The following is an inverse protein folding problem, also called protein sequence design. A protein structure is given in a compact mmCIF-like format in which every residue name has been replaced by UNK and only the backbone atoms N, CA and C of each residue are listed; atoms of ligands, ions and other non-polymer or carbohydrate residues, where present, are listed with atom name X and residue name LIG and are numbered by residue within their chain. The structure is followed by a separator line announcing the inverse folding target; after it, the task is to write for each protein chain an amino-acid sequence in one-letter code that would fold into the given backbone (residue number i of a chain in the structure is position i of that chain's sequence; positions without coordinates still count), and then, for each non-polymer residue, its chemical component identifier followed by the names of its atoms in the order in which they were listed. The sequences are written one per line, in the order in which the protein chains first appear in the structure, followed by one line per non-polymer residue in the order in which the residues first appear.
data_IF_872336425132
#
_entry.id   IF_872336425132
#
_cell.length_a   1.000
_cell.length_b   1.000
_cell.length_c   1.000
_cell.angle_alpha   90.00
_cell.angle_beta   90.00
_cell.angle_gamma   90.00
#
_symmetry.space_group_name_H-M   'P 1'
#
loop_
_entity.id
_entity.type
_entity.pdbx_description
1 polymer ?
#
# COMPACT_ATOMS: atom_id res chain seq x y z
N UNK A 1 11.72 -13.05 -12.90
CA UNK A 1 9.91 -12.08 -13.13
C UNK A 1 9.88 -12.50 -14.14
N UNK A 2 8.68 -12.51 -14.71
CA UNK A 2 8.33 -13.34 -15.52
C UNK A 2 8.08 -11.85 -16.64
N UNK A 3 8.02 -12.73 -18.23
CA UNK A 3 8.37 -11.09 -19.16
C UNK A 3 7.29 -10.08 -19.18
N UNK A 4 6.10 -10.53 -19.27
CA UNK A 4 5.18 -9.56 -19.12
C UNK A 4 5.13 -8.57 -18.23
N UNK A 5 6.04 -8.56 -16.85
CA UNK A 5 6.53 -7.77 -15.85
C UNK A 5 7.00 -6.77 -16.42
N UNK A 6 7.92 -6.94 -17.34
CA UNK A 6 9.03 -6.27 -18.08
C UNK A 6 7.75 -5.39 -19.43
N UNK A 7 7.46 -5.92 -20.28
CA UNK A 7 6.90 -5.51 -21.49
C UNK A 7 5.63 -4.81 -21.19
N UNK A 8 4.86 -4.58 -20.13
CA UNK A 8 4.01 -4.09 -19.26
C UNK A 8 4.55 -2.47 -19.12
N UNK A 9 5.62 -2.54 -18.65
CA UNK A 9 6.68 -1.37 -17.92
C UNK A 9 7.08 -0.52 -19.48
N UNK A 10 7.35 -1.00 -20.45
CA UNK A 10 7.76 -0.71 -22.20
C UNK A 10 7.13 0.83 -22.60
N UNK A 11 7.53 1.89 -22.80
CA UNK A 11 6.85 2.62 -23.97
C UNK A 11 7.26 2.85 -25.00
N UNK A 12 8.52 2.56 -25.58
CA UNK A 12 8.83 2.38 -27.30
C UNK A 12 8.10 1.12 -27.16
N UNK A 13 6.90 1.40 -28.44
CA UNK A 13 6.06 0.29 -28.84
C UNK A 13 6.96 -0.69 -30.09
N UNK A 14 6.72 -1.75 -29.94
CA UNK A 14 7.00 -2.67 -30.97
C UNK A 14 6.18 -2.19 -32.55
N UNK A 15 7.13 -2.13 -33.46
CA UNK A 15 7.04 -1.40 -34.96
C UNK A 15 7.08 -0.15 -35.13
N UNK A 16 6.90 1.21 -34.09
CA UNK A 16 7.18 2.08 -34.02
C UNK A 16 8.40 2.77 -34.17
N UNK A 17 8.71 4.08 -34.84
CA UNK A 17 9.68 4.79 -34.78
C UNK A 17 10.85 4.62 -33.20
N UNK A 18 11.95 4.31 -33.13
CA UNK A 18 12.84 4.62 -32.35
C UNK A 18 12.94 6.00 -31.96
N UNK A 19 13.05 5.33 -30.41
CA UNK A 19 12.89 7.22 -29.88
C UNK A 19 13.73 6.95 -27.81
N UNK A 20 15.12 7.23 -28.27
CA UNK A 20 15.91 7.80 -27.57
C UNK A 20 15.05 7.80 -26.04
N UNK A 21 13.98 8.99 -26.38
CA UNK A 21 13.14 9.28 -24.99
C UNK A 21 12.24 8.42 -24.70
N UNK A 22 11.98 7.10 -25.80
CA UNK A 22 10.72 6.76 -24.89
C UNK A 22 11.73 5.18 -24.38
N UNK A 23 12.99 5.35 -24.55
CA UNK A 23 13.76 4.12 -24.28
C UNK A 23 14.06 3.92 -22.99
N UNK A 24 14.93 5.69 -22.81
CA UNK A 24 15.28 5.98 -21.42
C UNK A 24 13.68 5.65 -20.12
N UNK A 25 12.62 6.18 -20.85
CA UNK A 25 11.77 6.14 -19.97
C UNK A 25 11.53 4.57 -19.34
N UNK A 26 11.07 3.54 -20.32
CA UNK A 26 11.07 2.42 -20.47
C UNK A 26 12.28 1.81 -19.18
N UNK A 27 13.94 2.42 -19.58
CA UNK A 27 14.65 1.77 -18.27
C UNK A 27 14.40 2.30 -17.27
N UNK A 28 13.72 3.71 -17.06
CA UNK A 28 13.61 4.56 -15.68
C UNK A 28 12.22 3.77 -14.86
N UNK A 29 11.22 3.50 -15.78
CA UNK A 29 10.25 2.78 -15.18
C UNK A 29 10.59 1.07 -14.73
N UNK A 30 11.09 0.67 -15.44
CA UNK A 30 11.86 -1.02 -15.14
C UNK A 30 12.97 -0.57 -13.68
N UNK A 31 13.76 0.17 -13.57
CA UNK A 31 14.23 0.93 -12.38
C UNK A 31 13.79 1.25 -11.19
N UNK A 32 12.21 1.95 -11.50
CA UNK A 32 11.93 2.44 -10.14
C UNK A 32 10.78 0.88 -9.49
N UNK A 33 10.24 0.08 -10.32
CA UNK A 33 10.43 -1.62 -10.16
C UNK A 33 10.85 -1.82 -8.58
N UNK A 34 12.19 -1.88 -8.26
CA UNK A 34 12.77 -1.87 -7.29
C UNK A 34 12.96 -3.36 -6.70
N UNK A 35 13.14 -4.34 -7.79
CA UNK A 35 13.67 -5.33 -8.06
C UNK A 35 14.76 -6.05 -8.82
N UNK A 36 15.05 -4.96 -9.63
CA UNK A 36 16.36 -5.10 -10.76
C UNK A 36 17.53 -4.55 -9.85
N UNK A 37 18.60 -4.94 -10.19
CA UNK A 37 19.73 -4.14 -9.32
C UNK A 37 20.78 -3.44 -10.66
N UNK A 38 20.47 -3.39 -11.89
CA UNK A 38 20.74 -3.15 -13.38
C UNK A 38 19.69 -3.45 -14.12
N UNK A 39 19.48 -2.32 -15.09
CA UNK A 39 19.15 -2.40 -16.46
C UNK A 39 19.38 -1.77 -17.49
N UNK A 40 19.61 -2.35 -18.34
CA UNK A 40 20.34 -1.76 -19.62
C UNK A 40 19.67 -1.73 -20.92
N UNK A 41 20.02 -1.37 -21.82
CA UNK A 41 19.24 -1.40 -23.36
C UNK A 41 20.44 -1.10 -24.30
N UNK A 42 20.20 -2.00 -25.42
CA UNK A 42 21.32 -1.79 -26.49
C UNK A 42 20.08 -1.81 -28.16
N UNK A 43 20.71 -0.91 -28.67
CA UNK A 43 20.18 -1.16 -30.08
C UNK A 43 20.91 -1.55 -30.88
N UNK A 44 20.39 -2.67 -31.54
CA UNK A 44 21.25 -3.35 -32.33
C UNK A 44 20.67 -3.47 -33.77
N UNK A 45 21.22 -2.80 -34.87
CA UNK A 45 20.31 -2.96 -36.45
C UNK A 45 20.53 -4.31 -36.89
N UNK A 46 19.45 -4.47 -37.43
CA UNK A 46 18.80 -6.16 -38.23
C UNK A 46 19.39 -6.00 -39.17
N UNK A 47 20.42 -6.68 -39.54
CA UNK A 47 20.97 -7.28 -40.60
C UNK A 47 19.91 -7.51 -41.83
N UNK A 48 20.81 -6.93 -43.20
CA UNK A 48 19.30 -6.37 -44.15
C UNK A 48 18.43 -5.66 -44.31
N UNK A 49 17.79 -4.90 -43.26
CA UNK A 49 17.22 -3.74 -43.04
C UNK A 49 17.95 -2.53 -42.81
N UNK A 50 18.10 -1.57 -43.46
CA UNK A 50 18.79 -0.46 -43.11
C UNK A 50 17.76 0.48 -42.16
N UNK A 51 16.64 0.61 -42.09
CA UNK A 51 15.34 1.14 -41.58
C UNK A 51 15.41 0.60 -40.03
N UNK A 52 15.25 -0.52 -40.05
CA UNK A 52 15.18 -1.01 -38.50
C UNK A 52 16.11 -1.38 -37.57
N UNK A 53 15.95 -1.28 -36.44
CA UNK A 53 16.95 -2.13 -35.15
C UNK A 53 15.87 -2.44 -33.98
N UNK A 54 16.73 -3.48 -33.59
CA UNK A 54 16.20 -4.52 -32.51
C UNK A 54 16.75 -3.47 -31.76
N UNK A 55 15.37 -3.44 -30.16
CA UNK A 55 15.95 -2.98 -28.75
C UNK A 55 15.81 -4.23 -27.66
N UNK A 56 17.29 -4.56 -27.41
CA UNK A 56 17.69 -5.78 -26.44
C UNK A 56 17.90 -4.51 -25.24
N UNK A 57 16.67 -5.38 -24.12
CA UNK A 57 16.24 -4.49 -22.45
C UNK A 57 17.49 -5.96 -21.80
N UNK A 58 18.26 -5.75 -21.04
CA UNK A 58 18.88 -7.04 -20.24
C UNK A 58 18.49 -6.00 -18.89
N UNK A 59 18.36 -6.84 -17.74
CA UNK A 59 17.94 -6.58 -16.51
C UNK A 59 18.62 -8.08 -15.68
N UNK A 60 19.40 -7.58 -14.26
CA UNK A 60 19.88 -8.30 -13.11
C UNK A 60 19.07 -8.08 -12.35
N UNK A 61 18.22 -9.07 -12.27
CA UNK A 61 17.33 -9.16 -10.93
C UNK A 61 18.03 -9.12 -9.27
N UNK A 62 17.21 -8.34 -8.49
CA UNK A 62 18.14 -8.36 -7.08
C UNK A 62 16.67 -9.16 -5.97
N UNK A 63 16.87 -9.25 -5.36
CA UNK A 63 15.97 -10.16 -4.03
C UNK A 63 14.79 -8.57 -3.92
N UNK A 64 13.53 -9.09 -4.07
CA UNK A 64 12.41 -8.30 -3.86
C UNK A 64 11.72 -8.02 -2.92
N UNK A 65 12.67 -9.36 -1.80
CA UNK A 65 11.75 -9.27 -0.53
C UNK A 65 12.68 -9.20 0.71
N UNK A 66 12.13 -8.51 1.62
CA UNK A 66 12.80 -7.84 3.09
C UNK A 66 12.20 -8.08 3.98
N UNK A 67 13.04 -8.82 5.35
CA UNK A 67 12.54 -8.69 6.54
C UNK A 67 13.18 -8.00 7.38
N UNK A 68 12.25 -7.09 8.25
CA UNK A 68 12.38 -6.44 9.26
C UNK A 68 12.04 -6.70 10.66
N UNK A 69 13.00 -6.99 11.21
CA UNK A 69 13.23 -6.81 12.61
C UNK A 69 13.22 -5.26 13.97
N UNK A 70 12.09 -5.41 14.78
CA UNK A 70 12.20 -4.11 15.29
C UNK A 70 12.32 -4.08 17.08
N UNK A 71 13.22 -4.13 17.83
CA UNK A 71 13.08 -4.13 19.25
C UNK A 71 13.47 -2.18 19.83
N UNK A 72 12.08 -2.10 21.07
CA UNK A 72 11.79 -1.44 21.52
C UNK A 72 11.62 -1.06 22.95
N UNK A 73 11.99 -0.28 23.77
CA UNK A 73 11.83 -0.11 25.17
C UNK A 73 11.27 1.31 25.70
N UNK A 74 10.14 1.56 25.93
CA UNK A 74 9.53 3.18 26.24
C UNK A 74 9.03 3.50 27.56
N UNK A 75 8.43 4.88 27.43
CA UNK A 75 7.21 5.07 28.15
C UNK A 75 5.79 4.28 28.64
N UNK A 76 6.10 3.27 27.46
CA UNK A 76 4.89 2.51 27.83
C UNK A 76 5.13 0.61 27.53
N UNK A 77 6.49 1.00 27.81
CA UNK A 77 6.66 -0.59 28.13
C UNK A 77 7.74 -0.95 26.79
N UNK A 78 7.86 -2.24 26.84
CA UNK A 78 8.39 -3.29 25.78
C UNK A 78 7.64 -3.44 24.50
N UNK A 79 8.43 -3.24 22.74
CA UNK A 79 7.68 -3.38 21.78
C UNK A 79 8.51 -4.23 20.60
N UNK A 80 7.98 -5.25 20.19
CA UNK A 80 8.85 -5.84 19.00
C UNK A 80 7.61 -6.19 18.15
N UNK A 81 8.69 -5.60 16.81
CA UNK A 81 7.73 -5.41 15.43
C UNK A 81 8.44 -6.36 14.49
N UNK A 82 7.95 -7.61 13.60
CA UNK A 82 8.19 -7.59 12.74
C UNK A 82 7.21 -7.73 11.10
N UNK A 83 8.41 -7.44 10.32
CA UNK A 83 7.80 -7.13 8.83
C UNK A 83 8.49 -7.88 7.87
N UNK A 84 7.88 -8.28 7.13
CA UNK A 84 8.10 -9.09 5.66
C UNK A 84 7.13 -8.41 4.43
N UNK A 85 8.23 -7.98 3.45
CA UNK A 85 7.41 -7.45 2.43
C UNK A 85 8.13 -7.77 1.07
N UNK A 86 7.69 -8.37 0.19
CA UNK A 86 7.98 -8.71 -1.06
C UNK A 86 7.13 -8.09 -2.33
N UNK A 87 7.97 -7.35 -2.89
CA UNK A 87 7.51 -6.76 -3.80
C UNK A 87 7.48 -7.26 -5.39
N UNK A 88 7.88 -8.56 -5.81
CA UNK A 88 7.62 -9.11 -6.95
C UNK A 88 7.21 -10.61 -6.72
N UNK A 89 6.02 -10.72 -5.85
CA UNK A 89 5.56 -11.86 -5.80
C UNK A 89 5.83 -13.06 -6.35
N UNK A 90 6.35 -14.08 -6.52
CA UNK A 90 6.45 -14.83 -7.60
C UNK A 90 6.73 -14.82 -9.01
N UNK A 91 7.33 -13.63 -8.92
CA UNK A 91 7.80 -12.60 -10.48
C UNK A 91 6.81 -12.39 -11.11
N UNK A 92 5.71 -12.18 -10.47
CA UNK A 92 4.39 -11.21 -11.17
C UNK A 92 4.32 -10.11 -11.19
N UNK A 93 5.34 -9.29 -10.22
CA UNK A 93 5.43 -8.17 -10.25
C UNK A 93 3.84 -7.75 -9.06
N UNK A 94 3.92 -8.49 -8.64
CA UNK A 94 2.38 -8.05 -7.36
C UNK A 94 3.66 -8.14 -6.18
N UNK A 95 2.83 -7.15 -4.88
CA UNK A 95 3.67 -6.97 -3.72
C UNK A 95 2.35 -7.84 -2.84
N UNK A 96 3.41 -8.34 -1.68
CA UNK A 96 2.78 -8.47 -0.33
C UNK A 96 3.43 -8.59 1.05
N UNK A 97 2.55 -7.44 1.69
CA UNK A 97 3.01 -7.37 3.18
C UNK A 97 2.60 -8.00 4.22
N UNK A 98 3.58 -8.26 4.95
CA UNK A 98 2.79 -8.53 6.44
C UNK A 98 3.77 -8.43 7.26
N UNK A 99 2.75 -7.41 8.32
CA UNK A 99 3.41 -7.05 9.74
C UNK A 99 2.99 -7.16 10.63
N UNK A 100 3.45 -7.61 11.65
CA UNK A 100 3.31 -8.31 13.15
C UNK A 100 4.02 -7.16 14.01
N UNK A 101 3.06 -6.54 15.09
CA UNK A 101 3.40 -5.76 16.11
C UNK A 101 2.69 -5.93 17.54
N UNK A 102 3.79 -5.75 18.48
CA UNK A 102 3.01 -6.17 19.75
C UNK A 102 4.10 -5.36 20.42
N UNK A 103 3.41 -4.75 21.65
CA UNK A 103 3.33 -4.44 22.64
C UNK A 103 3.00 -4.51 23.77
N UNK A 104 3.43 -4.20 24.85
CA UNK A 104 2.68 -3.95 26.62
C UNK A 104 0.89 -3.45 26.54
N UNK A 105 0.68 -2.58 25.43
CA UNK A 105 -0.79 -2.06 25.11
C UNK A 105 -1.53 -2.19 24.09
N UNK A 106 -0.76 -2.66 23.10
CA UNK A 106 -1.46 -2.72 21.68
C UNK A 106 -0.43 -3.98 20.59
N UNK A 107 -1.04 -5.07 20.30
CA UNK A 107 -0.95 -5.46 19.34
C UNK A 107 -1.30 -5.70 18.13
N UNK A 108 -1.00 -5.62 16.48
CA UNK A 108 -1.39 -5.82 15.52
C UNK A 108 -0.85 -6.21 14.66
N UNK A 109 -1.61 -7.50 13.56
CA UNK A 109 -1.29 -7.97 12.56
C UNK A 109 -2.00 -7.42 11.64
N UNK A 110 -0.88 -7.53 10.15
CA UNK A 110 -1.63 -7.07 9.32
C UNK A 110 -1.02 -7.68 7.69
N UNK A 111 -1.73 -7.79 6.92
CA UNK A 111 -1.25 -8.41 5.79
C UNK A 111 -2.30 -7.58 4.63
N UNK A 112 -1.57 -7.15 3.15
CA UNK A 112 -1.74 -6.47 2.44
C UNK A 112 -0.87 -7.00 1.33
N UNK A 113 -1.88 -7.46 0.04
CA UNK A 113 -1.41 -7.88 -1.32
C UNK A 113 -2.43 -6.50 -2.10
N UNK A 114 -1.33 -6.32 -3.13
CA UNK A 114 -1.09 -5.51 -4.28
C UNK A 114 -0.85 -5.75 -5.38
N UNK A 115 -1.83 -5.70 -6.33
CA UNK A 115 -1.49 -6.26 -7.93
C UNK A 115 -1.63 -5.04 -8.88
N UNK A 116 -0.77 -4.01 -9.10
CA UNK A 116 -0.35 -2.99 -9.95
C UNK A 116 -1.42 -2.99 -11.46
N UNK A 117 -1.34 -4.38 -12.29
CA UNK A 117 -1.95 -4.95 -13.11
C UNK A 117 -3.11 -5.37 -13.25
N UNK A 118 -4.00 -5.26 -12.50
CA UNK A 118 -5.00 -6.13 -12.51
C UNK A 118 -5.48 -5.82 -13.93
N UNK A 119 -5.89 -5.13 -14.64
CA UNK A 119 -5.88 -4.58 -15.70
C UNK A 119 -4.86 -4.55 -16.64
N UNK A 120 -4.76 -4.70 -18.22
CA UNK A 120 -3.54 -4.15 -19.09
C UNK A 120 -3.67 -3.05 -18.86
N UNK A 121 -4.92 -1.92 -18.90
CA UNK A 121 -4.61 -0.41 -18.53
C UNK A 121 -4.15 0.05 -17.08
N UNK A 122 -3.22 -1.00 -16.60
CA UNK A 122 -2.65 -0.81 -15.77
C UNK A 122 -3.42 -0.40 -14.07
N UNK A 123 -4.82 -0.40 -14.10
CA UNK A 123 -5.80 -0.37 -13.16
C UNK A 123 -5.03 -1.40 -11.89
N UNK A 124 -4.95 -0.96 -10.75
CA UNK A 124 -4.81 -2.21 -9.62
C UNK A 124 -5.32 -2.61 -8.66
N UNK A 125 -5.70 -3.64 -8.63
CA UNK A 125 -6.24 -3.93 -7.08
C UNK A 125 -5.41 -4.40 -5.80
N UNK A 126 -6.17 -4.33 -4.84
CA UNK A 126 -5.73 -4.36 -3.33
C UNK A 126 -6.37 -5.17 -2.79
N UNK A 127 -5.92 -6.20 -1.93
CA UNK A 127 -6.39 -6.78 -0.56
C UNK A 127 -6.02 -6.40 1.11
N UNK A 128 -6.41 -5.75 1.84
CA UNK A 128 -5.81 -5.62 3.34
C UNK A 128 -7.00 -6.42 4.15
N UNK A 129 -5.88 -7.21 5.36
CA UNK A 129 -6.92 -7.37 6.01
C UNK A 129 -5.53 -7.31 7.55
N UNK A 130 -6.44 -6.64 8.75
CA UNK A 130 -5.77 -6.98 9.92
C UNK A 130 -6.39 -7.10 11.22
N UNK A 131 -5.53 -7.61 12.26
CA UNK A 131 -6.58 -7.78 13.86
C UNK A 131 -5.27 -6.75 14.49
N UNK A 132 -6.26 -6.28 15.32
CA UNK A 132 -5.72 -5.36 16.24
C UNK A 132 -6.38 -5.83 17.62
N UNK A 133 -5.83 -5.50 18.88
CA UNK A 133 -5.91 -5.66 20.07
C UNK A 133 -5.17 -4.33 20.83
N UNK A 134 -5.86 -3.15 21.17
CA UNK A 134 -5.75 -2.16 22.44
C UNK A 134 -5.80 -2.22 24.02
N UNK A 135 -4.92 -2.23 24.90
CA UNK A 135 -5.11 -2.38 26.52
C UNK A 135 -4.19 -0.89 27.19
N UNK A 136 -5.07 0.17 27.27
CA UNK A 136 -4.42 1.32 27.72
C UNK A 136 -4.78 1.96 29.04
N UNK A 137 -5.39 0.35 29.91
CA UNK A 137 -5.47 0.77 31.24
C UNK A 137 -4.64 0.30 32.07
N UNK A 138 -3.54 0.04 31.81
CA UNK A 138 -2.16 -0.58 32.84
C UNK A 138 -1.85 1.27 32.52
N UNK A 139 -1.68 2.25 31.76
CA UNK A 139 -1.60 3.50 32.14
C UNK A 139 -1.81 4.69 32.46
N UNK A 140 -3.48 4.08 32.61
CA UNK A 140 -4.20 5.35 32.84
C UNK A 140 -4.63 6.05 31.75
N UNK A 141 -4.38 5.83 30.95
CA UNK A 141 -5.08 6.35 29.48
C UNK A 141 -6.37 5.94 28.96
N UNK A 142 -7.18 5.22 29.35
CA UNK A 142 -7.87 4.36 29.25
C UNK A 142 -8.78 3.22 30.13
N UNK A 143 -9.82 3.50 30.50
CA UNK A 143 -10.45 2.37 31.21
C UNK A 143 -11.32 1.11 30.47
N UNK A 144 -11.01 0.93 29.06
CA UNK A 144 -11.21 0.07 28.68
C UNK A 144 -10.00 -0.59 27.21
N UNK A 145 -10.90 -1.46 26.58
CA UNK A 145 -9.76 -2.35 25.66
C UNK A 145 -10.49 -2.45 24.43
N UNK A 146 -10.04 -2.83 23.11
CA UNK A 146 -10.41 -3.02 22.11
C UNK A 146 -9.82 -3.76 21.38
N UNK A 147 -10.82 -4.74 20.65
CA UNK A 147 -10.32 -5.87 19.27
C UNK A 147 -10.90 -5.36 18.40
N UNK A 148 -10.01 -5.03 17.20
CA UNK A 148 -10.43 -4.97 16.03
C UNK A 148 -10.50 -5.58 14.80
N UNK A 149 -11.11 -5.91 14.14
CA UNK A 149 -10.68 -6.92 12.74
C UNK A 149 -11.01 -5.95 11.44
N UNK A 150 -10.55 -6.23 10.53
CA UNK A 150 -11.32 -5.47 9.45
C UNK A 150 -10.25 -6.52 7.85
N UNK A 151 -11.50 -5.85 7.03
CA UNK A 151 -11.07 -6.53 5.56
C UNK A 151 -10.88 -5.30 4.64
N UNK A 152 -10.04 -5.00 3.88
CA UNK A 152 -10.56 -3.78 2.65
C UNK A 152 -10.29 -4.53 1.25
N UNK A 153 -10.60 -4.01 0.05
CA UNK A 153 -10.30 -3.74 -0.99
C UNK A 153 -9.99 -2.29 -1.60
N UNK A 154 -9.44 -2.33 -2.57
CA UNK A 154 -8.94 -0.95 -3.26
C UNK A 154 -8.81 -0.99 -4.53
N UNK A 155 -9.39 -0.48 -5.40
CA UNK A 155 -8.93 0.04 -6.70
C UNK A 155 -7.89 1.07 -7.35
N UNK A 156 -6.98 0.94 -8.27
CA UNK A 156 -6.02 2.44 -7.66
C UNK A 156 -5.62 2.64 -8.92
N UNK A 157 -6.50 3.82 -9.80
CA UNK A 157 -6.68 4.06 -11.30
C UNK A 157 -5.63 5.01 -11.57
N UNK A 158 -4.60 5.28 -12.28
CA UNK A 158 -3.88 5.90 -12.73
C UNK A 158 -3.93 6.66 -13.44
N UNK A 159 -3.65 8.09 -13.60
CA UNK A 159 -4.46 9.50 -14.12
C UNK A 159 -3.38 9.66 -15.54
N UNK A 160 -2.21 9.66 -14.56
CA UNK A 160 -0.88 10.07 -15.24
C UNK A 160 -0.03 9.76 -14.42
N UNK A 161 1.01 9.29 -14.93
CA UNK A 161 2.72 9.58 -14.41
C UNK A 161 2.95 9.58 -13.10
N UNK A 162 2.22 10.97 -12.67
CA UNK A 162 2.44 11.24 -11.17
C UNK A 162 1.27 11.81 -10.31
N UNK A 163 0.07 11.06 -11.07
CA UNK A 163 -1.34 10.77 -10.34
C UNK A 163 -1.99 9.82 -10.47
N UNK A 164 -2.60 9.87 -9.32
CA UNK A 164 -3.67 8.53 -9.36
C UNK A 164 -4.81 8.79 -7.90
N UNK A 165 -6.12 7.80 -8.94
CA UNK A 165 -6.89 8.07 -7.64
C UNK A 165 -7.14 6.40 -7.49
N UNK A 166 -7.66 6.29 -5.68
CA UNK A 166 -7.71 5.29 -5.29
C UNK A 166 -8.97 5.19 -5.10
N UNK A 167 -9.54 4.24 -5.24
CA UNK A 167 -11.46 4.01 -4.52
C UNK A 167 -11.35 2.55 -3.56
N UNK A 168 -11.44 3.06 -2.44
CA UNK A 168 -11.74 1.80 -1.25
C UNK A 168 -12.66 1.51 -0.79
N UNK A 169 -13.22 0.31 -0.29
CA UNK A 169 -13.96 -0.35 0.49
C UNK A 169 -13.72 -1.15 1.38
N UNK A 170 -14.43 -1.15 2.89
CA UNK A 170 -13.50 -1.59 4.16
C UNK A 170 -14.79 -1.79 5.11
N UNK A 171 -14.50 -3.24 5.31
CA UNK A 171 -15.73 -3.70 6.43
C UNK A 171 -14.64 -3.89 7.80
N UNK A 172 -15.01 -3.36 8.68
CA UNK A 172 -13.96 -3.31 10.06
C UNK A 172 -15.52 -3.83 10.92
N UNK A 173 -14.73 -4.32 12.02
CA UNK A 173 -15.21 -4.57 13.31
C UNK A 173 -14.62 -4.16 14.24
N UNK A 174 -15.22 -3.75 15.36
CA UNK A 174 -14.32 -3.25 16.56
C UNK A 174 -15.39 -3.76 18.40
N UNK A 175 -15.04 -4.37 18.57
CA UNK A 175 -15.11 -5.18 19.82
C UNK A 175 -14.75 -4.21 21.16
N UNK A 176 -15.92 -4.01 22.02
CA UNK A 176 -15.11 -2.77 23.13
C UNK A 176 -15.34 -3.83 24.11
N UNK A 177 -14.25 -3.64 25.18
CA UNK A 177 -13.65 -4.35 26.07
C UNK A 177 -13.89 -3.68 27.65
N UNK A 178 -15.00 -3.91 28.39
CA UNK A 178 -14.65 -2.78 29.84
C UNK A 178 -14.34 -3.73 30.72
N UNK A 179 -14.09 -2.77 32.07
CA UNK A 179 -13.26 -3.37 33.23
C UNK A 179 -14.10 -2.37 34.00
N UNK A 180 -13.60 -2.52 35.65
CA UNK A 180 -13.98 -1.93 36.79
C UNK A 180 -14.06 -0.79 36.79
N UNK A 181 -13.37 0.18 36.01
CA UNK A 181 -12.81 1.29 36.27
C UNK A 181 -13.49 2.08 34.65
N UNK A 182 -13.96 1.41 33.82
CA UNK A 182 -15.15 1.81 32.51
C UNK A 182 -15.82 3.03 33.31
N UNK A 183 -15.96 4.30 32.49
CA UNK A 183 -16.34 5.32 32.17
C UNK A 183 -18.56 4.99 32.22
N UNK A 184 -19.34 5.25 33.21
CA UNK A 184 -20.57 5.27 33.05
C UNK A 184 -21.22 5.60 31.80
N UNK A 185 -20.70 6.53 30.88
CA UNK A 185 -21.11 7.08 29.69
C UNK A 185 -20.67 5.85 28.77
N UNK A 186 -19.49 5.19 29.11
CA UNK A 186 -19.44 4.29 28.09
C UNK A 186 -20.05 3.32 28.24
N UNK A 187 -20.83 2.64 29.16
CA UNK A 187 -21.08 1.84 29.60
C UNK A 187 -22.58 1.93 29.43
N UNK A 188 -23.13 3.07 29.49
CA UNK A 188 -24.51 3.87 28.93
C UNK A 188 -24.40 3.42 26.89
N UNK A 189 -23.36 4.12 26.91
CA UNK A 189 -23.18 3.78 25.22
C UNK A 189 -23.12 2.60 24.88
N UNK A 190 -22.27 1.50 25.44
CA UNK A 190 -22.53 -0.28 25.04
C UNK A 190 -24.12 -0.87 25.70
N UNK A 191 -24.42 -0.17 26.40
CA UNK A 191 -26.04 -1.11 26.83
C UNK A 191 -27.03 -0.20 25.69
N UNK A 192 -26.91 1.00 25.14
CA UNK A 192 -27.67 1.47 24.09
C UNK A 192 -27.25 0.88 22.27
N UNK A 193 -26.00 0.73 22.08
CA UNK A 193 -25.28 0.45 20.87
C UNK A 193 -24.80 -0.50 20.30
N UNK A 194 -24.63 -1.62 21.79
CA UNK A 194 -23.80 -2.80 21.71
C UNK A 194 -22.62 -2.81 22.12
N UNK A 195 -21.72 -3.66 22.40
CA UNK A 195 -20.16 -3.83 22.77
C UNK A 195 -19.54 -3.91 21.14
N UNK A 196 -20.19 -4.53 20.27
CA UNK A 196 -19.32 -4.49 18.99
C UNK A 196 -20.04 -3.44 17.69
N UNK A 197 -19.26 -2.83 17.16
CA UNK A 197 -19.68 -2.09 16.34
C UNK A 197 -19.13 -2.72 14.73
N UNK A 198 -19.89 -2.23 14.13
CA UNK A 198 -19.67 -2.46 12.29
C UNK A 198 -19.70 -1.64 11.80
N UNK A 199 -19.04 -1.50 10.59
CA UNK A 199 -18.31 -0.32 9.95
C UNK A 199 -18.01 -0.83 8.48
N UNK A 200 -18.97 -0.43 7.44
CA UNK A 200 -18.75 -0.60 6.18
C UNK A 200 -18.55 0.83 5.66
N UNK A 201 -17.58 1.07 5.24
CA UNK A 201 -16.55 2.18 4.73
C UNK A 201 -16.30 2.08 3.31
N UNK A 202 -17.00 3.53 2.91
CA UNK A 202 -16.32 3.77 1.10
C UNK A 202 -15.28 4.68 1.23
N UNK A 203 -14.04 4.94 0.48
CA UNK A 203 -13.16 5.91 0.79
C UNK A 203 -12.65 6.10 -0.76
N UNK A 204 -12.33 6.92 -1.03
CA UNK A 204 -11.44 8.03 -1.99
C UNK A 204 -9.75 8.75 -2.21
N UNK A 205 -9.07 8.49 -2.25
CA UNK A 205 -8.07 9.07 -2.09
C UNK A 205 -7.67 9.21 -3.30
N UNK A 206 -7.17 10.60 -3.59
CA UNK A 206 -6.33 11.10 -4.74
C UNK A 206 -5.11 11.48 -4.33
N UNK A 207 -4.11 11.45 -5.04
CA UNK A 207 -2.34 11.63 -5.07
C UNK A 207 -1.93 12.16 -6.32
N UNK A 208 -0.84 12.99 -5.63
CA UNK A 208 0.16 13.40 -6.70
C UNK A 208 1.31 13.62 -6.01
N UNK A 209 1.90 12.51 -6.55
CA UNK A 209 3.57 12.35 -6.30
C UNK A 209 4.19 12.86 -7.95
N UNK A 210 4.99 14.14 -7.68
CA UNK A 210 6.57 14.89 -8.44
C UNK A 210 7.54 15.12 -8.06
N UNK A 211 7.72 14.06 -6.87
CA UNK A 211 9.05 14.12 -5.97
C UNK A 211 9.91 13.44 -7.40
N UNK A 212 11.26 14.10 -7.10
CA UNK A 212 12.19 13.76 -7.80
C UNK A 212 12.96 12.54 -7.38
N UNK A 213 12.74 12.02 -6.14
CA UNK A 213 13.50 10.93 -5.39
C UNK A 213 12.72 10.49 -3.93
N UNK A 214 13.00 9.53 -3.64
CA UNK A 214 12.04 8.97 -2.43
C UNK A 214 12.49 8.96 -1.44
N UNK A 215 13.96 9.00 -1.42
CA UNK A 215 14.62 9.78 0.19
C UNK A 215 15.42 11.07 -0.04
N UNK A 216 15.05 11.92 0.54
CA UNK A 216 15.40 13.10 0.58
C UNK A 216 15.43 14.13 -0.53
N UNK A 217 14.52 14.18 -0.97
CA UNK A 217 13.91 15.05 -2.22
C UNK A 217 14.34 15.93 -2.41
N UNK A 218 14.68 16.95 -3.69
CA UNK A 218 14.98 18.22 -3.52
C UNK A 218 14.20 18.90 -4.52
N UNK A 219 13.28 18.69 -4.95
CA UNK A 219 12.46 19.10 -5.84
C UNK A 219 10.69 17.70 -6.19
N UNK A 220 10.21 18.80 -6.35
CA UNK A 220 8.40 18.09 -6.35
C UNK A 220 7.61 18.55 -5.49
N UNK A 221 6.70 17.82 -5.57
CA UNK A 221 5.54 18.15 -4.38
C UNK A 221 4.71 16.84 -4.27
N UNK A 222 4.68 16.44 -3.08
CA UNK A 222 3.51 15.36 -2.77
C UNK A 222 2.41 15.96 -2.34
N UNK A 223 1.01 15.48 -3.15
CA UNK A 223 -0.29 16.21 -2.23
C UNK A 223 -1.29 14.69 -2.27
N UNK A 224 -1.37 14.69 -1.26
CA UNK A 224 -2.47 13.45 -0.90
C UNK A 224 -3.79 13.84 -0.71
N UNK A 225 -4.77 13.49 -0.93
CA UNK A 225 -6.45 13.78 -0.20
C UNK A 225 -7.27 12.75 -0.11
N UNK A 226 -7.44 12.81 1.06
CA UNK A 226 -8.35 11.03 0.95
C UNK A 226 -9.74 11.45 2.00
N UNK A 227 -10.58 11.02 1.55
CA UNK A 227 -12.21 10.95 2.41
C UNK A 227 -12.22 9.43 3.09
N UNK A 228 -12.85 9.26 3.47
CA UNK A 228 -13.86 8.10 4.01
C UNK A 228 -14.97 8.73 4.30
N UNK A 229 -16.08 7.58 4.26
CA UNK A 229 -17.62 7.66 5.08
C UNK A 229 -18.07 6.34 4.98
N UNK A 230 -17.86 6.13 6.70
CA UNK A 230 -19.33 5.24 7.22
C UNK A 230 -20.61 5.07 6.38
N UNK A 231 -21.26 4.02 5.57
CA UNK A 231 -22.42 4.20 5.04
C UNK A 231 -22.96 2.87 5.83
N UNK A 232 -25.04 3.09 5.92
CA UNK A 232 -25.50 1.94 6.51
C UNK A 232 -25.25 0.73 5.48
N UNK A 233 -25.38 -0.27 6.56
CA UNK A 233 -25.99 -0.38 7.58
C UNK A 233 -24.67 -0.46 8.76
N UNK A 234 -23.77 0.40 8.62
CA UNK A 234 -22.67 0.56 9.76
C UNK A 234 -23.69 0.95 10.83
N UNK A 235 -23.23 0.39 12.48
CA UNK A 235 -23.68 0.94 13.74
C UNK A 235 -23.16 2.16 13.88
N UNK A 236 -22.24 2.85 13.20
CA UNK A 236 -21.21 4.08 13.34
C UNK A 236 -21.38 5.17 12.08
N UNK A 237 -21.58 6.13 12.56
CA UNK A 237 -21.83 7.44 10.91
C UNK A 237 -20.33 8.19 11.22
N UNK A 238 -19.73 8.49 10.53
CA UNK A 238 -19.05 9.34 10.12
C UNK A 238 -18.60 9.77 9.14
N UNK A 239 -17.55 10.78 8.76
CA UNK A 239 -16.96 11.36 7.65
C UNK A 239 -15.52 11.40 7.86
N UNK A 240 -14.67 11.47 6.89
CA UNK A 240 -13.38 11.94 7.26
C UNK A 240 -12.49 11.99 6.18
N UNK A 241 -12.30 13.47 6.10
CA UNK A 241 -10.99 14.31 5.34
C UNK A 241 -9.80 14.35 6.30
N UNK A 242 -8.73 13.67 4.96
CA UNK A 242 -7.23 14.19 5.39
C UNK A 242 -6.52 14.87 4.04
N UNK A 243 -5.76 15.80 4.80
CA UNK A 243 -4.83 16.42 3.31
C UNK A 243 -3.38 16.30 4.15
N UNK A 244 -2.77 15.82 3.21
CA UNK A 244 -0.97 15.42 3.43
C UNK A 244 -0.18 16.03 2.42
N UNK A 245 0.36 17.14 2.82
CA UNK A 245 1.59 18.10 1.77
C UNK A 245 2.86 17.96 2.06
#
# INVERSE_FOLDING_TARGET
THDVVLRREMRQMEGSWASDALLERSKLRLDRLGFFKEVNYETVPVPGERDKVDVEFSVEEEFSGSIAGSLGYGAYGFSLGLNYSEKNAFGTGNSINIGINSSDYQSNLQFNFFDPYFTVDGIGIGYGAYYSTSDYSGFNAASYSTDAVGASTQLVLPINEIEQLSLSLGLDQTKIKTNIYTSQQLLDYIAAEGATQEAITVGATWSRNSLNRGLFPTAGILNLISTSIAIPPSDVTYGKLTHKF
#
